data_IF_170397759494
#
_entry.id   IF_170397759494
#
_cell.length_a   1.000
_cell.length_b   1.000
_cell.length_c   1.000
_cell.angle_alpha   90.00
_cell.angle_beta   90.00
_cell.angle_gamma   90.00
#
_symmetry.space_group_name_H-M   'P 1'
#
loop_
_entity.id
_entity.type
_entity.pdbx_description
1 polymer ?
#
# COMPACT_ATOMS: atom_id res chain seq x y z
N UNK A 1 8.92 4.80 -5.47
CA UNK A 1 8.32 6.11 -5.11
C UNK A 1 6.76 6.50 -5.09
N UNK A 2 7.44 7.07 -6.53
CA UNK A 2 5.65 7.91 -7.01
C UNK A 2 4.56 7.21 -6.55
N UNK A 3 4.65 5.52 -6.69
CA UNK A 3 2.98 4.51 -6.42
C UNK A 3 3.35 4.52 -5.24
N UNK A 4 3.97 4.52 -4.17
CA UNK A 4 4.25 4.86 -2.36
C UNK A 4 3.84 5.88 -2.23
N UNK A 5 4.13 7.15 -2.50
CA UNK A 5 3.47 8.34 -2.51
C UNK A 5 2.23 8.54 -2.41
N UNK A 6 1.50 8.63 -3.98
CA UNK A 6 0.21 8.71 -4.08
C UNK A 6 -0.87 7.78 -3.47
N UNK A 7 -0.20 6.35 -3.25
CA UNK A 7 -0.64 5.35 -2.38
C UNK A 7 -1.02 6.05 -0.51
N UNK A 8 0.06 6.52 -0.63
CA UNK A 8 0.12 6.88 1.10
C UNK A 8 -0.93 8.26 1.28
N UNK A 9 -1.27 9.15 0.30
CA UNK A 9 -2.23 10.30 0.48
C UNK A 9 -3.48 9.20 -0.05
N UNK A 10 -3.17 8.54 -1.11
CA UNK A 10 -4.83 8.01 -0.87
C UNK A 10 -5.37 7.10 0.46
N UNK A 11 -4.69 6.50 1.06
CA UNK A 11 -4.87 6.16 2.78
C UNK A 11 -5.07 7.35 3.64
N UNK A 12 -4.47 8.20 3.57
CA UNK A 12 -4.65 9.67 4.49
C UNK A 12 -6.07 10.13 3.81
N UNK A 13 -6.33 10.31 2.83
CA UNK A 13 -7.80 10.53 2.60
C UNK A 13 -8.53 9.54 2.64
N UNK A 14 -9.04 8.28 2.52
CA UNK A 14 -9.90 7.28 2.54
C UNK A 14 -10.01 7.36 4.52
N UNK A 15 -8.73 7.54 5.23
CA UNK A 15 -9.03 7.16 6.80
C UNK A 15 -9.43 8.48 7.47
N UNK A 16 -9.52 9.66 6.69
CA UNK A 16 -9.70 10.83 7.17
C UNK A 16 -11.41 11.31 6.38
N UNK A 17 -11.62 10.33 5.63
CA UNK A 17 -12.99 11.26 4.45
C UNK A 17 -13.79 11.11 5.53
N UNK A 18 -15.10 11.52 5.20
CA UNK A 18 -16.18 11.59 6.38
C UNK A 18 -17.57 11.33 4.90
N UNK A 19 -17.02 10.86 4.09
CA UNK A 19 -18.24 10.42 2.77
C UNK A 19 -18.87 9.05 3.53
N UNK A 20 -20.05 8.95 3.17
CA UNK A 20 -20.89 7.90 3.39
C UNK A 20 -20.67 6.93 2.51
N UNK A 21 -20.41 6.93 1.32
CA UNK A 21 -19.51 5.91 0.22
C UNK A 21 -18.17 6.07 0.67
N UNK A 22 -17.45 6.08 1.34
CA UNK A 22 -16.48 5.52 1.88
C UNK A 22 -16.06 4.64 3.19
N UNK A 23 -17.21 4.69 3.84
CA UNK A 23 -17.41 3.66 5.05
C UNK A 23 -18.05 4.44 6.16
N UNK A 24 -19.03 5.68 6.08
CA UNK A 24 -19.36 6.10 7.02
C UNK A 24 -19.11 6.64 8.53
N UNK A 25 -17.82 6.59 8.75
CA UNK A 25 -17.05 6.86 9.95
C UNK A 25 -15.86 6.74 9.72
N UNK A 26 -15.15 8.32 10.36
CA UNK A 26 -13.37 8.50 10.40
C UNK A 26 -12.88 7.12 10.53
N UNK A 27 -12.02 6.66 10.11
CA UNK A 27 -11.01 5.21 10.42
C UNK A 27 -10.62 4.51 9.25
N UNK A 28 -11.12 2.90 9.83
CA UNK A 28 -10.90 1.79 8.57
C UNK A 28 -9.42 1.47 8.61
N UNK A 29 -8.53 1.74 9.19
CA UNK A 29 -7.01 1.17 9.71
C UNK A 29 -6.85 1.49 11.13
N UNK A 30 -6.50 0.51 11.65
CA UNK A 30 -6.43 0.39 13.26
C UNK A 30 -4.22 -0.07 12.80
N UNK A 31 -3.55 0.98 13.24
CA UNK A 31 -1.96 1.12 13.25
C UNK A 31 -1.49 0.59 15.04
N UNK A 32 -2.55 -0.31 15.23
CA UNK A 32 -2.13 -0.39 16.41
C UNK A 32 -1.77 0.52 17.51
N UNK A 33 -2.30 1.97 17.42
CA UNK A 33 -1.38 3.15 18.61
C UNK A 33 -2.43 4.18 19.29
N UNK A 34 -2.77 4.54 20.31
CA UNK A 34 -3.75 5.45 20.78
C UNK A 34 -3.71 6.66 20.36
N UNK A 35 -2.14 7.23 19.37
CA UNK A 35 -2.38 8.16 18.95
C UNK A 35 -2.76 8.44 17.24
N UNK A 36 -3.40 9.62 17.10
CA UNK A 36 -3.98 9.94 15.88
C UNK A 36 -2.90 9.66 14.53
N UNK A 37 -3.30 8.62 13.28
CA UNK A 37 -2.16 8.34 12.58
C UNK A 37 -1.68 9.31 12.03
N UNK A 38 -0.02 9.75 11.81
CA UNK A 38 0.50 10.81 10.95
C UNK A 38 0.26 10.27 9.50
N UNK A 39 0.82 10.80 8.91
CA UNK A 39 1.23 10.45 7.30
C UNK A 39 2.44 9.44 7.22
N UNK A 40 3.21 9.38 8.25
CA UNK A 40 4.40 8.23 8.14
C UNK A 40 3.98 7.14 8.23
N UNK A 41 2.30 6.58 9.15
CA UNK A 41 2.06 5.62 9.55
C UNK A 41 0.91 5.05 7.69
N UNK A 42 0.92 6.12 7.50
CA UNK A 42 0.05 5.62 5.81
C UNK A 42 1.75 5.54 4.69
N UNK A 43 2.80 5.92 5.25
CA UNK A 43 3.78 6.20 4.52
C UNK A 43 4.20 4.34 4.72
N UNK A 44 4.56 4.11 6.04
CA UNK A 44 4.95 2.84 6.39
C UNK A 44 3.74 1.44 5.61
N UNK A 45 2.54 1.58 5.78
CA UNK A 45 1.34 0.92 4.90
C UNK A 45 2.40 0.63 3.65
N UNK A 46 1.87 2.01 3.19
CA UNK A 46 1.72 1.89 1.57
C UNK A 46 3.80 1.32 0.62
N UNK A 47 4.18 1.79 1.64
CA UNK A 47 5.59 1.29 1.37
C UNK A 47 5.56 -0.10 1.37
N UNK A 48 5.22 -1.07 2.55
CA UNK A 48 5.29 -1.83 2.79
C UNK A 48 4.69 -2.88 2.33
N UNK A 49 3.60 -2.72 1.79
CA UNK A 49 2.41 -3.12 0.63
C UNK A 49 3.59 -3.04 -1.18
N UNK A 50 3.55 -1.59 -1.55
CA UNK A 50 4.59 -1.64 -2.33
C UNK A 50 5.93 -3.21 -2.39
N UNK A 51 6.21 -3.40 -1.22
CA UNK A 51 7.51 -4.12 -1.57
C UNK A 51 6.81 -5.28 -1.34
N UNK A 52 5.67 -5.48 -1.54
CA UNK A 52 4.98 -6.74 -1.50
C UNK A 52 4.92 -7.79 0.35
N UNK A 53 5.80 -6.93 1.19
CA UNK A 53 5.86 -7.43 2.30
C UNK A 53 4.29 -7.03 2.95
N UNK A 54 4.47 -8.47 4.36
CA UNK A 54 3.03 -8.55 5.20
C UNK A 54 3.24 -7.48 6.27
N UNK A 55 2.11 -6.52 6.50
CA UNK A 55 2.69 -5.82 6.74
C UNK A 55 1.47 -6.41 8.64
N UNK A 56 1.94 -6.92 9.84
CA UNK A 56 1.06 -7.38 10.61
C UNK A 56 0.68 -6.75 11.60
N UNK A 57 1.34 -5.59 11.70
CA UNK A 57 1.13 -4.96 13.18
C UNK A 57 -0.12 -3.97 12.44
N UNK A 58 -1.07 -4.13 11.69
CA UNK A 58 -1.89 -2.59 10.42
C UNK A 58 -3.49 -3.77 10.55
N UNK A 59 -4.25 -3.14 10.46
CA UNK A 59 -5.52 -3.86 10.55
C UNK A 59 -6.51 -3.13 9.68
N UNK A 60 -6.93 -3.80 8.66
CA UNK A 60 -7.57 -2.94 7.55
C UNK A 60 -9.22 -3.65 7.97
N UNK A 61 -10.25 -2.58 8.50
CA UNK A 61 -11.13 -2.34 9.42
C UNK A 61 -12.58 -2.16 7.94
N UNK A 62 -12.25 -1.13 7.30
CA UNK A 62 -13.03 -0.84 6.08
C UNK A 62 -12.85 -1.94 4.59
N UNK A 63 -14.20 -2.19 4.07
CA UNK A 63 -13.51 -2.46 2.35
C UNK A 63 -13.51 -1.92 1.62
N UNK A 64 -13.58 -0.57 1.39
CA UNK A 64 -13.02 0.51 0.62
C UNK A 64 -11.62 0.42 0.71
N UNK A 65 -11.23 0.41 1.95
CA UNK A 65 -9.55 0.60 2.29
C UNK A 65 -8.95 -0.97 1.59
N UNK A 66 -9.96 -2.31 1.81
CA UNK A 66 -9.04 -3.48 1.75
C UNK A 66 -8.91 -3.60 -0.15
N UNK A 67 -10.02 -3.22 -0.66
CA UNK A 67 -9.93 -2.67 -2.17
C UNK A 67 -8.97 -1.97 -2.62
N UNK A 68 -8.47 -0.79 -2.19
CA UNK A 68 -7.59 -0.04 -2.55
C UNK A 68 -5.99 -0.75 -2.06
N UNK A 69 -6.36 -1.78 -1.05
CA UNK A 69 -4.89 -2.12 -0.69
C UNK A 69 -4.66 -3.92 -1.69
N UNK A 70 -5.75 -4.16 -2.09
CA UNK A 70 -5.65 -5.51 -3.05
C UNK A 70 -5.01 -4.50 -4.50
N UNK A 71 -5.34 -3.16 -4.84
CA UNK A 71 -4.98 -2.76 -6.40
C UNK A 71 -3.74 -2.49 -5.99
N UNK A 72 -3.03 -1.75 -4.86
CA UNK A 72 -1.54 -1.63 -4.59
C UNK A 72 -0.87 -2.74 -4.72
N UNK A 73 -0.99 -3.82 -4.15
CA UNK A 73 -0.56 -5.37 -3.88
C UNK A 73 -0.39 -5.83 -5.39
N UNK A 74 -1.38 -5.97 -6.35
CA UNK A 74 -2.01 -5.96 -7.54
C UNK A 74 -0.34 -5.53 -8.47
N UNK A 75 -0.59 -3.91 -8.49
CA UNK A 75 0.29 -3.18 -9.44
C UNK A 75 1.69 -3.74 -8.78
N UNK A 76 1.96 -3.60 -7.47
CA UNK A 76 3.40 -3.71 -6.79
C UNK A 76 3.96 -4.99 -7.33
N UNK A 77 3.13 -6.52 -7.03
CA UNK A 77 3.30 -7.62 -7.63
C UNK A 77 3.96 -7.68 -9.23
N UNK A 78 3.02 -6.86 -9.76
CA UNK A 78 3.42 -6.79 -11.55
C UNK A 78 4.58 -6.20 -11.60
N UNK A 79 4.78 -5.07 -10.77
CA UNK A 79 6.25 -4.14 -11.19
C UNK A 79 7.13 -5.45 -10.50
N UNK A 80 6.83 -6.00 -9.28
CA UNK A 80 8.11 -6.61 -9.22
C UNK A 80 8.66 -7.93 -10.16
N UNK A 81 7.45 -8.40 -10.70
CA UNK A 81 7.80 -9.34 -11.37
C UNK A 81 8.34 -8.76 -12.93
N UNK A 82 7.81 -8.24 -13.42
CA UNK A 82 8.62 -7.30 -14.42
C UNK A 82 10.14 -6.87 -14.36
N UNK A 83 10.48 -6.35 -12.90
CA UNK A 83 11.79 -6.48 -12.84
C UNK A 83 12.14 -7.61 -12.71
N UNK A 84 11.84 -8.41 -12.25
CA UNK A 84 12.62 -9.80 -11.85
C UNK A 84 13.16 -10.48 -13.15
N UNK A 85 11.81 -10.18 -14.30
CA UNK A 85 11.87 -11.06 -16.08
C UNK A 85 13.01 -10.20 -15.84
N UNK A 86 13.36 -8.86 -16.06
CA UNK A 86 14.04 -7.91 -17.32
C UNK A 86 15.71 -8.58 -16.28
N UNK A 87 15.95 -8.45 -15.02
CA UNK A 87 16.91 -8.77 -14.12
C UNK A 87 17.32 -10.23 -14.93
N UNK A 88 16.96 -10.99 -14.52
CA UNK A 88 17.05 -12.59 -15.34
C UNK A 88 17.85 -11.96 -16.96
N UNK A 89 16.88 -11.35 -17.56
CA UNK A 89 17.43 -11.36 -19.08
C UNK A 89 18.85 -11.24 -18.92
N UNK A 90 19.04 -9.91 -18.67
CA UNK A 90 19.90 -9.03 -17.97
C UNK A 90 21.24 -9.30 -17.93
N UNK A 91 21.23 -10.35 -16.25
CA UNK A 91 22.21 -11.35 -15.87
C UNK A 91 22.62 -12.37 -16.91
N UNK A 92 21.84 -12.96 -17.69
CA UNK A 92 21.81 -13.74 -18.79
C UNK A 92 22.70 -13.58 -19.88
N UNK A 93 22.37 -12.48 -20.62
CA UNK A 93 23.02 -11.78 -21.51
C UNK A 93 24.17 -10.97 -21.63
N UNK A 94 24.66 -10.99 -19.85
CA UNK A 94 26.14 -10.42 -19.74
C UNK A 94 27.08 -11.44 -19.05
N UNK A 95 26.39 -13.05 -18.91
CA UNK A 95 26.73 -13.99 -18.75
C UNK A 95 27.45 -15.10 -20.04
N UNK A 96 26.57 -14.34 -21.26
CA UNK A 96 27.10 -14.57 -22.52
C UNK A 96 28.44 -14.27 -23.03
#
# INVERSE_FOLDING_TARGET
>A
MLVQTLFTLRYAELYYSRDAHAGGSVGGISFNQDRPPQYTDFAYLATSLGMTYQVSDTNLGNHSIRLEALKHSLLSYLFGTVILAVTINLVIGLAQ
#
